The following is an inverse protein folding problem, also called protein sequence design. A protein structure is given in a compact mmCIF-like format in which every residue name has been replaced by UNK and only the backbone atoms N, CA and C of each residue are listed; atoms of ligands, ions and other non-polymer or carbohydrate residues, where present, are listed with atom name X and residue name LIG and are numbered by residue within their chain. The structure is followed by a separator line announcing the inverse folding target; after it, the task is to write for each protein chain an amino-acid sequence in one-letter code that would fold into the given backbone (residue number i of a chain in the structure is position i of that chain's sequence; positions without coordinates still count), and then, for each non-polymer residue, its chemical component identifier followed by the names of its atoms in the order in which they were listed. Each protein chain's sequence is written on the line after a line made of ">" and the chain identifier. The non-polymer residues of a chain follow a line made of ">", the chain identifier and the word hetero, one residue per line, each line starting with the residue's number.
data_IF_891151331800
#
_entry.id   IF_891151331800
#
_cell.length_a   1.000
_cell.length_b   1.000
_cell.length_c   1.000
_cell.angle_alpha   90.00
_cell.angle_beta   90.00
_cell.angle_gamma   90.00
#
_symmetry.space_group_name_H-M   'P 1'
#
loop_
_entity.id
_entity.type
_entity.pdbx_description
1 polymer ?
#
# COMPACT_ATOMS: atom_id res chain seq x y z
N UNK A 1 11.62 -33.90 -3.78
CA UNK A 1 10.24 -32.79 -3.36
C UNK A 1 9.69 -31.88 -4.54
N UNK A 2 9.24 -32.30 -5.71
CA UNK A 2 8.98 -31.07 -6.38
C UNK A 2 7.31 -31.14 -6.10
N UNK A 3 7.74 -30.10 -5.01
CA UNK A 3 6.17 -29.22 -4.56
C UNK A 3 5.31 -28.31 -5.94
N UNK A 4 4.05 -28.28 -6.11
CA UNK A 4 3.77 -27.52 -7.12
C UNK A 4 3.61 -25.91 -6.37
N UNK A 5 4.42 -25.40 -7.27
CA UNK A 5 4.56 -24.01 -6.57
C UNK A 5 3.02 -23.44 -7.50
N UNK A 6 1.97 -23.37 -6.43
CA UNK A 6 0.65 -23.20 -6.64
C UNK A 6 1.19 -21.60 -7.01
N UNK A 7 0.67 -20.30 -7.79
CA UNK A 7 0.69 -19.06 -7.69
C UNK A 7 -0.06 -18.45 -6.58
N UNK A 8 1.18 -18.16 -5.19
CA UNK A 8 0.12 -17.52 -4.05
C UNK A 8 0.44 -16.15 -4.38
N UNK A 9 -0.77 -15.96 -4.56
CA UNK A 9 -0.07 -13.89 -4.28
C UNK A 9 -0.36 -13.49 -2.84
N UNK A 10 0.40 -12.81 -2.70
CA UNK A 10 0.98 -12.19 -1.36
C UNK A 10 -0.04 -10.92 -1.21
N UNK A 11 -1.04 -10.97 -0.20
CA UNK A 11 -1.58 -9.94 0.20
C UNK A 11 -0.93 -9.64 1.80
N UNK A 12 -1.13 -8.09 2.03
CA UNK A 12 -0.95 -7.52 3.50
C UNK A 12 -2.29 -6.78 3.45
N UNK A 13 -3.15 -6.63 4.64
CA UNK A 13 -4.01 -5.31 5.39
C UNK A 13 -3.65 -5.25 6.24
N UNK A 14 -3.22 -3.52 6.11
CA UNK A 14 -3.33 -2.88 7.48
C UNK A 14 -4.80 -1.88 7.64
N UNK A 15 -5.16 -1.86 8.86
CA UNK A 15 -6.24 -0.90 9.20
C UNK A 15 -5.57 -0.31 10.38
N UNK A 16 -5.83 1.20 10.03
CA UNK A 16 -5.86 2.04 10.84
C UNK A 16 -7.33 1.88 12.11
N UNK A 17 -6.73 1.75 13.44
CA UNK A 17 -7.50 1.96 14.75
C UNK A 17 -7.85 3.46 15.42
N UNK A 18 -6.35 4.50 14.90
CA UNK A 18 -6.67 5.46 15.44
C UNK A 18 -6.83 6.28 14.33
N UNK A 19 -7.07 8.14 14.86
CA UNK A 19 -6.96 9.00 14.02
C UNK A 19 -5.53 9.69 13.07
N UNK A 20 -5.50 10.22 12.48
CA UNK A 20 -4.14 9.98 11.36
C UNK A 20 -3.02 10.94 12.75
N UNK A 21 -3.69 11.79 13.20
CA UNK A 21 -3.16 12.76 13.92
C UNK A 21 -2.16 11.87 15.23
N UNK A 22 -2.55 10.74 15.83
CA UNK A 22 -2.12 9.70 16.67
C UNK A 22 -0.50 9.58 15.95
N UNK A 23 -1.08 9.14 14.72
CA UNK A 23 0.31 8.22 14.16
C UNK A 23 1.12 9.33 13.55
N UNK A 24 1.16 10.77 13.70
CA UNK A 24 1.74 11.82 13.40
C UNK A 24 2.48 12.25 14.55
N UNK A 25 2.09 12.47 15.94
CA UNK A 25 2.26 12.58 16.74
C UNK A 25 3.46 11.36 17.44
N UNK A 26 2.68 10.02 17.10
CA UNK A 26 3.54 9.34 17.50
C UNK A 26 4.78 8.74 16.95
N UNK A 27 4.60 8.70 15.71
CA UNK A 27 5.54 8.12 14.63
C UNK A 27 5.79 8.85 13.79
N UNK A 28 5.90 10.70 14.01
CA UNK A 28 6.48 11.85 13.20
C UNK A 28 5.89 11.54 11.80
N UNK A 29 5.05 10.70 11.44
CA UNK A 29 4.49 11.01 9.77
C UNK A 29 2.69 10.20 10.21
N UNK A 30 2.06 11.06 9.24
CA UNK A 30 0.83 10.54 9.11
C UNK A 30 0.78 9.11 7.73
N UNK A 31 1.63 8.95 7.24
CA UNK A 31 1.69 8.20 6.29
C UNK A 31 2.41 6.64 6.74
N UNK A 32 2.55 6.46 8.16
CA UNK A 32 2.83 4.69 8.82
C UNK A 32 1.92 3.88 8.15
N UNK A 33 0.80 4.02 8.00
CA UNK A 33 -0.21 3.32 7.28
C UNK A 33 1.01 2.41 6.06
N UNK A 34 0.93 3.28 5.28
CA UNK A 34 1.56 3.42 3.58
C UNK A 34 3.12 2.59 3.82
N UNK A 35 3.94 3.14 4.92
CA UNK A 35 5.05 2.55 4.89
C UNK A 35 5.47 1.26 5.39
N UNK A 36 4.29 1.09 6.63
CA UNK A 36 4.12 -0.35 7.18
C UNK A 36 3.63 -1.20 6.17
N UNK A 37 2.67 -0.81 5.03
CA UNK A 37 2.44 -1.81 4.17
C UNK A 37 3.42 -1.97 2.83
N UNK A 38 4.25 -1.12 2.41
CA UNK A 38 5.40 -0.98 2.00
C UNK A 38 6.38 -2.30 2.56
N UNK A 39 6.91 -2.44 3.61
CA UNK A 39 7.39 -2.77 4.59
C UNK A 39 7.17 -4.75 4.20
N UNK A 40 5.76 -4.86 4.75
CA UNK A 40 4.86 -5.89 4.34
C UNK A 40 5.23 -6.81 3.05
N UNK A 41 4.83 -5.78 2.05
CA UNK A 41 4.73 -6.04 0.39
C UNK A 41 6.23 -6.61 0.00
N UNK A 42 7.21 -5.91 0.87
CA UNK A 42 8.73 -6.04 0.47
C UNK A 42 9.07 -7.13 0.93
N UNK A 43 9.18 -7.48 2.06
CA UNK A 43 8.98 -9.52 2.63
C UNK A 43 8.24 -10.41 1.49
N UNK A 44 6.87 -9.64 1.20
CA UNK A 44 6.73 -11.12 0.27
C UNK A 44 7.03 -11.33 -1.05
N UNK A 45 7.78 -10.11 -1.65
CA UNK A 45 8.35 -9.69 -3.25
C UNK A 45 9.11 -10.98 -3.46
N UNK A 46 9.52 -11.70 -2.72
CA UNK A 46 10.45 -13.31 -3.35
C UNK A 46 9.41 -14.38 -3.42
N UNK A 47 8.47 -14.12 -3.53
CA UNK A 47 7.60 -15.26 -3.45
C UNK A 47 6.96 -15.24 -5.35
N UNK A 48 7.55 -14.56 -5.91
CA UNK A 48 6.92 -14.26 -7.09
C UNK A 48 5.99 -13.54 -7.08
N UNK A 49 6.15 -12.55 -8.11
CA UNK A 49 5.09 -11.74 -8.67
C UNK A 49 5.31 -11.04 -9.92
N UNK A 50 3.71 -11.28 -10.59
CA UNK A 50 3.93 -11.17 -12.02
C UNK A 50 3.10 -9.37 -11.81
N UNK A 51 2.76 -8.71 -10.69
CA UNK A 51 2.52 -7.42 -10.82
C UNK A 51 2.20 -7.50 -9.31
N UNK A 52 2.01 -5.88 -8.99
CA UNK A 52 1.69 -5.45 -7.40
C UNK A 52 0.58 -4.60 -7.36
N UNK A 53 -0.37 -4.59 -6.37
CA UNK A 53 -1.29 -3.40 -6.23
C UNK A 53 -1.45 -3.26 -4.95
N UNK A 54 -2.14 -1.83 -4.84
CA UNK A 54 -2.57 -1.29 -3.58
C UNK A 54 -4.01 -0.24 -3.70
N UNK A 55 -4.64 -0.81 -2.41
CA UNK A 55 -5.71 -0.26 -2.92
C UNK A 55 -5.98 0.34 -1.13
N UNK A 56 -6.52 1.68 -1.33
CA UNK A 56 -7.08 2.52 0.12
C UNK A 56 -8.29 2.68 -0.05
N UNK A 57 -9.46 2.35 1.03
CA UNK A 57 -10.62 2.70 1.41
C UNK A 57 -10.58 3.50 3.09
N UNK A 58 -11.31 4.66 2.68
CA UNK A 58 -11.74 5.53 3.60
C UNK A 58 -13.13 5.00 4.18
N UNK A 59 -13.52 5.38 5.78
CA UNK A 59 -14.69 4.90 6.35
C UNK A 59 -15.19 5.76 6.45
N UNK A 60 -16.61 5.96 6.68
CA UNK A 60 -17.32 7.73 7.14
C UNK A 60 -17.36 8.13 5.85
N UNK A 61 -16.98 7.84 4.59
CA UNK A 61 -17.14 9.06 3.58
C UNK A 61 -18.67 9.47 3.57
N UNK A 62 -19.06 10.83 3.08
CA UNK A 62 -20.21 11.24 2.59
C UNK A 62 -20.06 11.40 1.18
N UNK A 63 -21.56 10.78 0.87
CA UNK A 63 -22.14 10.48 -0.32
C UNK A 63 -21.20 11.46 -1.72
N UNK A 64 -21.27 10.86 -2.54
CA UNK A 64 -20.48 11.72 -3.59
C UNK A 64 -19.09 12.14 -3.77
N UNK A 65 -18.65 11.67 -2.70
CA UNK A 65 -16.97 11.90 -2.31
C UNK A 65 -15.94 10.61 -2.13
N UNK A 66 -15.09 10.59 -3.02
CA UNK A 66 -13.70 9.42 -3.42
C UNK A 66 -14.15 8.29 -1.93
N UNK A 67 -14.06 7.06 -1.94
CA UNK A 67 -13.88 6.48 -0.61
C UNK A 67 -13.02 5.75 -1.37
N UNK A 68 -12.78 5.04 -2.01
CA UNK A 68 -11.61 4.00 -3.10
C UNK A 68 -10.75 4.40 -3.78
N UNK A 69 -9.55 4.34 -3.03
CA UNK A 69 -8.40 4.63 -4.17
C UNK A 69 -7.42 3.57 -4.46
N UNK A 70 -7.22 3.07 -5.59
CA UNK A 70 -6.19 2.08 -6.12
C UNK A 70 -4.84 2.18 -7.28
N UNK A 71 -4.00 1.79 -6.96
CA UNK A 71 -2.63 2.08 -8.48
C UNK A 71 -2.55 -0.62 -8.09
N UNK A 72 -2.02 -0.11 -9.62
CA UNK A 72 -1.75 -1.47 -9.88
C UNK A 72 -0.29 -1.27 -10.63
N UNK A 73 0.26 -2.01 -11.08
CA UNK A 73 1.35 -1.95 -11.86
C UNK A 73 1.88 -3.65 -12.71
N UNK A 74 2.04 -3.82 -13.41
CA UNK A 74 2.75 -5.38 -13.91
C UNK A 74 3.98 -4.67 -14.78
N UNK A 75 5.06 -4.09 -14.21
CA UNK A 75 6.15 -3.79 -14.38
C UNK A 75 6.89 -4.40 -13.78
N UNK A 76 8.42 -4.66 -14.50
CA UNK A 76 9.25 -6.08 -13.95
C UNK A 76 9.66 -5.66 -12.63
N UNK A 77 9.32 -4.41 -11.95
CA UNK A 77 9.48 -3.91 -11.13
C UNK A 77 8.23 -3.14 -10.22
N UNK A 78 7.03 -4.18 -10.54
CA UNK A 78 5.22 -3.35 -10.06
C UNK A 78 5.20 -3.43 -8.93
N UNK A 79 6.34 -3.59 -7.66
CA UNK A 79 6.21 -2.93 -6.18
C UNK A 79 6.40 -1.69 -6.43
N UNK A 80 7.72 -1.52 -7.11
CA UNK A 80 8.59 -0.35 -6.65
C UNK A 80 7.53 1.51 -7.54
N UNK A 81 7.18 0.64 -8.75
CA UNK A 81 6.22 1.42 -9.62
C UNK A 81 4.99 1.77 -9.07
N UNK A 82 4.37 0.98 -8.26
CA UNK A 82 3.23 1.40 -7.33
C UNK A 82 3.37 2.35 -6.23
N UNK A 83 4.98 2.14 -5.44
CA UNK A 83 5.32 3.12 -4.62
C UNK A 83 5.01 4.24 -5.06
N UNK A 84 6.16 4.13 -5.69
CA UNK A 84 6.73 5.50 -6.66
C UNK A 84 5.72 6.31 -6.62
N UNK A 85 4.49 6.13 -7.58
CA UNK A 85 3.23 6.45 -7.84
C UNK A 85 2.48 7.17 -6.59
N UNK A 86 2.40 6.40 -5.15
CA UNK A 86 1.75 6.37 -4.49
C UNK A 86 2.44 7.74 -3.67
N UNK A 87 3.96 7.96 -3.41
CA UNK A 87 4.73 8.76 -2.76
C UNK A 87 5.08 9.90 -3.87
N UNK A 88 5.05 9.95 -4.90
CA UNK A 88 5.13 11.15 -6.14
C UNK A 88 3.79 11.98 -5.62
N UNK A 89 2.83 11.49 -5.33
CA UNK A 89 1.28 12.11 -4.73
C UNK A 89 1.90 13.48 -3.46
N UNK A 90 2.12 12.98 -2.91
CA UNK A 90 2.75 13.48 -1.40
C UNK A 90 4.09 14.62 -1.75
N UNK A 91 4.64 13.85 -2.12
CA UNK A 91 5.59 15.06 -2.53
C UNK A 91 5.29 16.13 -3.72
N UNK A 92 4.40 16.11 -4.10
CA UNK A 92 3.91 17.02 -5.01
C UNK A 92 2.87 18.20 -4.31
N UNK A 93 2.60 17.84 -3.13
CA UNK A 93 1.48 18.71 -2.65
C UNK A 93 2.28 19.77 -1.72
N UNK A 94 2.03 20.89 -1.39
CA UNK A 94 2.47 22.03 -0.57
C UNK A 94 2.11 21.05 1.19
N UNK A 95 3.16 21.20 1.96
CA UNK A 95 2.42 21.16 3.13
C UNK A 95 1.55 21.84 4.09
#
# INVERSE_FOLDING_TARGET
>A
MSDSIKHECGIAVIRLLKPLEYYQQKYGTPLYGINKLHLLLQKIRNRGQDGAGIATIKIGVEPGKRYISRKRSNSSQALKDVFDHVYGYFNEQPA
#
